data_IF_784147930362
#
_entry.id   IF_784147930362
#
_cell.length_a   1.000
_cell.length_b   1.000
_cell.length_c   1.000
_cell.angle_alpha   90.00
_cell.angle_beta   90.00
_cell.angle_gamma   90.00
#
_symmetry.space_group_name_H-M   'P 1'
#
loop_
_entity.id
_entity.type
_entity.pdbx_description
1 polymer ?
#
# COMPACT_ATOMS: atom_id res chain seq x y z
N UNK A 1 4.68 -4.84 -7.38
CA UNK A 1 4.28 -3.64 -6.99
C UNK A 1 3.89 -4.27 -5.30
N UNK A 2 3.14 -5.40 -4.68
CA UNK A 2 3.15 -5.60 -3.64
C UNK A 2 3.93 -5.26 -2.42
N UNK A 3 5.38 -6.04 -2.61
CA UNK A 3 6.46 -5.18 -1.62
C UNK A 3 5.91 -4.11 -2.08
N UNK A 4 7.08 -3.05 -2.72
CA UNK A 4 6.71 -1.58 -2.31
C UNK A 4 5.61 -1.34 -1.76
N UNK A 5 4.01 -1.79 -2.11
CA UNK A 5 2.92 -1.11 -0.88
C UNK A 5 3.06 -1.28 0.54
N UNK A 6 3.86 -2.39 0.59
CA UNK A 6 4.14 -2.75 1.72
C UNK A 6 4.90 -2.13 2.94
N UNK A 7 6.26 -1.88 1.97
CA UNK A 7 7.00 -1.43 2.02
C UNK A 7 6.68 0.54 2.46
N UNK A 8 5.65 0.84 1.48
CA UNK A 8 5.29 2.40 1.63
C UNK A 8 4.52 2.52 2.50
N UNK A 9 3.27 1.13 3.41
CA UNK A 9 2.83 1.47 4.61
C UNK A 9 3.93 1.69 5.96
N UNK A 10 4.71 0.66 5.81
CA UNK A 10 5.59 0.34 7.07
C UNK A 10 6.35 2.12 7.37
N UNK A 11 7.15 2.30 6.15
CA UNK A 11 7.54 3.82 6.30
C UNK A 11 6.50 4.80 6.69
N UNK A 12 5.65 4.85 6.21
CA UNK A 12 4.37 5.86 6.65
C UNK A 12 3.49 5.47 8.04
N UNK A 13 3.46 4.75 8.52
CA UNK A 13 3.35 4.01 9.66
C UNK A 13 4.21 4.45 10.96
N UNK A 14 5.14 4.87 10.92
CA UNK A 14 6.38 5.29 11.61
C UNK A 14 7.42 6.57 11.00
N UNK A 15 7.00 7.52 9.93
CA UNK A 15 7.39 8.50 9.60
C UNK A 15 6.21 9.38 9.26
N UNK A 16 4.45 9.38 9.13
CA UNK A 16 4.02 10.19 8.47
C UNK A 16 4.04 11.49 9.54
N UNK A 17 3.72 11.37 10.87
CA UNK A 17 3.83 12.48 11.55
C UNK A 17 5.16 13.80 10.84
N UNK A 18 6.31 12.71 10.67
CA UNK A 18 7.58 13.88 10.14
C UNK A 18 7.61 14.36 9.17
N UNK A 19 6.77 13.44 8.15
CA UNK A 19 6.81 13.52 6.70
C UNK A 19 5.53 15.02 6.78
N UNK A 20 4.25 14.81 7.46
CA UNK A 20 3.35 16.38 7.08
C UNK A 20 4.35 17.15 7.65
N UNK A 21 4.96 17.40 8.77
CA UNK A 21 5.40 18.66 9.34
C UNK A 21 6.39 18.81 8.64
N UNK A 22 7.38 18.34 8.32
CA UNK A 22 8.17 18.58 6.94
C UNK A 22 8.00 19.50 5.85
N UNK A 23 6.86 18.34 5.40
CA UNK A 23 6.04 19.02 3.96
C UNK A 23 5.17 20.30 4.02
N UNK A 24 4.35 20.63 5.18
CA UNK A 24 2.91 21.33 5.43
C UNK A 24 3.53 22.54 6.61
N UNK A 25 4.51 22.14 7.68
CA UNK A 25 4.86 23.02 9.10
C UNK A 25 4.13 21.90 10.16
N UNK A 26 4.87 22.37 11.99
CA UNK A 26 4.57 21.86 12.50
C UNK A 26 2.32 22.12 12.87
N UNK A 27 1.84 22.57 12.87
CA UNK A 27 0.77 22.99 12.59
C UNK A 27 -0.09 21.35 12.23
N UNK A 28 0.54 21.28 11.10
CA UNK A 28 -0.07 19.68 10.86
C UNK A 28 0.39 18.47 10.91
N UNK A 29 0.48 18.46 12.32
CA UNK A 29 0.95 17.20 13.03
C UNK A 29 -0.15 16.37 12.76
N UNK A 30 -1.30 16.81 13.30
CA UNK A 30 -2.47 15.94 13.27
C UNK A 30 -2.50 15.06 12.17
N UNK A 31 -2.75 15.93 10.53
CA UNK A 31 -2.48 14.81 9.63
C UNK A 31 -1.83 14.27 9.34
N UNK A 32 -0.28 13.78 9.96
CA UNK A 32 0.54 12.80 10.09
C UNK A 32 -0.32 11.98 10.38
N UNK A 33 -1.01 11.76 11.55
CA UNK A 33 -1.72 10.58 11.98
C UNK A 33 -3.10 10.03 10.92
N UNK A 34 -3.21 10.75 10.05
CA UNK A 34 -4.51 10.38 9.33
C UNK A 34 -3.78 10.25 7.98
N UNK A 35 -2.78 10.66 7.74
CA UNK A 35 -1.69 9.63 6.45
C UNK A 35 -1.57 8.35 6.66
N UNK A 36 -0.97 8.32 7.78
CA UNK A 36 -1.01 6.88 8.36
C UNK A 36 -1.93 5.61 8.06
N UNK A 37 -3.32 6.31 8.10
CA UNK A 37 -4.87 5.62 7.64
C UNK A 37 -4.25 5.48 6.16
N UNK A 38 -4.24 6.34 5.45
CA UNK A 38 -4.37 6.39 4.02
C UNK A 38 -3.19 5.82 3.40
N UNK A 39 -2.23 5.62 4.02
CA UNK A 39 -1.13 4.62 4.00
C UNK A 39 -1.81 2.98 3.74
N UNK A 40 -2.30 2.87 4.54
CA UNK A 40 -3.65 1.25 4.58
C UNK A 40 -4.01 1.60 3.53
N UNK A 41 -5.39 2.34 3.54
CA UNK A 41 -5.58 2.49 1.92
C UNK A 41 -4.74 2.16 0.54
N UNK A 42 -3.76 3.19 0.47
CA UNK A 42 -2.65 2.63 -0.65
C UNK A 42 -2.06 0.89 -0.86
N UNK A 43 -1.88 0.38 0.45
CA UNK A 43 -1.36 -0.55 0.80
C UNK A 43 -3.00 -2.32 0.17
N UNK A 44 -3.88 -1.29 0.19
CA UNK A 44 -4.55 -1.91 -0.30
C UNK A 44 -4.98 -1.84 -1.83
N UNK A 45 -5.11 -0.86 -2.25
CA UNK A 45 -4.51 -0.31 -3.70
C UNK A 45 -3.73 -0.82 -4.01
N UNK A 46 -2.69 -1.18 -4.12
CA UNK A 46 -1.22 -2.00 -4.67
C UNK A 46 -1.70 -3.56 -5.27
N UNK A 47 -2.41 -4.02 -3.87
CA UNK A 47 -3.24 -5.30 -3.52
C UNK A 47 -4.64 -5.35 -4.58
N UNK A 48 -5.29 -4.47 -4.76
CA UNK A 48 -6.44 -4.22 -5.44
C UNK A 48 -6.13 -4.34 -6.67
N UNK A 49 -5.02 -3.41 -7.33
CA UNK A 49 -4.37 -2.78 -8.42
C UNK A 49 -4.00 -3.98 -9.49
N UNK A 50 -3.04 -5.05 -8.58
CA UNK A 50 -2.52 -6.34 -9.01
C UNK A 50 -3.48 -7.19 -9.57
N UNK A 51 -4.76 -7.67 -8.44
CA UNK A 51 -5.71 -8.40 -9.14
C UNK A 51 -7.00 -7.75 -10.45
N UNK A 52 -6.93 -6.66 -10.17
CA UNK A 52 -7.38 -5.78 -11.40
C UNK A 52 -6.69 -6.20 -12.74
N UNK A 53 -5.52 -5.99 -12.65
CA UNK A 53 -4.51 -6.36 -13.87
C UNK A 53 -5.12 -8.14 -14.45
N UNK A 54 -5.30 -8.76 -13.52
CA UNK A 54 -5.97 -10.20 -13.65
C UNK A 54 -7.12 -10.12 -14.12
N UNK A 55 -7.85 -9.14 -13.87
CA UNK A 55 -9.19 -9.07 -14.05
C UNK A 55 -9.49 -8.71 -15.40
N UNK A 56 -8.48 -7.92 -15.82
CA UNK A 56 -8.55 -7.51 -17.46
C UNK A 56 -7.74 -8.61 -18.08
N UNK A 57 -6.61 -9.17 -17.34
CA UNK A 57 -6.61 -10.41 -18.49
C UNK A 57 -7.11 -11.93 -18.54
N UNK A 58 -8.21 -11.84 -17.77
CA UNK A 58 -9.28 -13.01 -17.99
C UNK A 58 -10.63 -12.04 -18.37
N UNK A 59 -10.50 -10.81 -18.98
CA UNK A 59 -12.15 -10.38 -19.90
C UNK A 59 -13.03 -10.21 -18.38
N UNK A 60 -12.97 -10.26 -17.22
CA UNK A 60 -13.82 -10.15 -16.13
C UNK A 60 -14.03 -8.36 -15.83
N UNK A 61 -13.76 -7.38 -16.66
CA UNK A 61 -13.95 -6.31 -16.20
C UNK A 61 -15.22 -5.89 -16.08
N UNK A 62 -16.30 -6.04 -16.75
CA UNK A 62 -17.88 -5.87 -16.66
C UNK A 62 -18.33 -6.75 -15.71
N UNK A 63 -17.70 -7.39 -15.01
CA UNK A 63 -18.21 -8.35 -13.50
C UNK A 63 -17.72 -6.68 -12.40
N UNK A 64 -16.80 -6.26 -12.64
CA UNK A 64 -16.33 -5.52 -11.85
C UNK A 64 -17.17 -3.54 -11.39
N UNK A 65 -18.13 -3.79 -12.63
CA UNK A 65 -18.68 -2.23 -13.20
C UNK A 65 -19.86 -2.32 -11.74
N UNK A 66 -20.58 -3.38 -11.75
CA UNK A 66 -21.58 -3.40 -10.58
C UNK A 66 -20.98 -2.68 -8.70
N UNK A 67 -19.45 -3.43 -9.04
CA UNK A 67 -18.98 -3.12 -7.15
C UNK A 67 -18.15 -1.79 -7.28
N UNK A 68 -17.84 -1.69 -8.75
CA UNK A 68 -17.53 0.02 -8.86
C UNK A 68 -18.70 1.05 -8.36
N UNK A 69 -19.96 0.53 -9.06
CA UNK A 69 -21.02 1.61 -8.61
C UNK A 69 -21.56 1.23 -7.17
N UNK A 70 -21.70 0.28 -6.27
CA UNK A 70 -21.68 -0.40 -4.92
C UNK A 70 -20.94 0.59 -4.21
N UNK A 71 -19.35 0.59 -4.12
CA UNK A 71 -18.46 1.21 -4.05
C UNK A 71 -18.67 2.55 -4.08
N UNK A 72 -19.62 3.18 -4.96
CA UNK A 72 -19.42 4.67 -5.20
C UNK A 72 -20.66 4.97 -4.41
N UNK A 73 -21.64 4.54 -4.44
CA UNK A 73 -22.88 5.15 -3.83
C UNK A 73 -22.58 4.84 -2.08
N UNK A 74 -21.89 3.56 -1.73
CA UNK A 74 -21.62 3.37 -0.59
C UNK A 74 -20.41 4.27 0.35
N UNK A 75 -19.62 5.14 -0.55
CA UNK A 75 -18.55 5.91 -0.47
C UNK A 75 -19.24 7.32 0.11
N UNK A 76 -19.82 7.93 -1.20
CA UNK A 76 -20.93 8.78 -0.81
C UNK A 76 -21.93 8.73 0.12
N UNK A 77 -22.23 7.72 0.73
CA UNK A 77 -23.38 7.67 1.89
C UNK A 77 -22.59 7.77 3.02
N UNK A 78 -21.49 6.76 3.25
CA UNK A 78 -20.45 7.03 3.87
C UNK A 78 -19.61 8.41 4.20
N UNK A 79 -19.63 9.47 3.41
CA UNK A 79 -18.58 10.38 3.78
C UNK A 79 -19.83 11.44 3.79
N UNK A 80 -21.37 12.00 3.09
CA UNK A 80 -22.31 12.55 4.21
C UNK A 80 -22.52 12.62 5.19
N UNK A 81 -22.72 10.79 5.98
CA UNK A 81 -23.21 10.60 7.51
C UNK A 81 -21.77 10.93 8.13
N UNK A 82 -20.34 10.26 7.88
CA UNK A 82 -19.54 10.11 8.94
C UNK A 82 -18.89 11.82 8.40
N UNK A 83 -18.64 12.62 7.68
CA UNK A 83 -18.01 13.68 7.67
C UNK A 83 -17.94 14.79 8.61
N UNK A 84 -19.26 14.75 8.83
CA UNK A 84 -19.88 15.72 9.61
C UNK A 84 -19.54 15.65 10.83
N UNK A 85 -19.72 14.60 11.53
CA UNK A 85 -19.05 14.29 12.84
C UNK A 85 -17.51 13.57 13.18
N UNK A 86 -16.93 13.04 12.31
CA UNK A 86 -15.52 12.48 12.38
C UNK A 86 -14.55 13.65 11.19
N UNK A 87 -15.01 14.50 10.81
CA UNK A 87 -14.39 14.94 9.36
C UNK A 87 -13.21 14.49 8.74
N UNK A 88 -11.90 14.78 8.29
CA UNK A 88 -10.96 13.95 7.79
C UNK A 88 -10.78 12.50 8.00
N UNK A 89 -10.80 12.44 9.63
CA UNK A 89 -10.54 10.78 9.87
C UNK A 89 -11.80 9.91 9.62
N UNK A 90 -13.08 10.37 8.85
CA UNK A 90 -14.28 9.72 8.47
C UNK A 90 -13.63 9.73 7.10
N UNK A 91 -13.15 10.44 6.49
CA UNK A 91 -13.04 10.41 4.82
C UNK A 91 -11.52 9.09 4.63
N UNK A 92 -10.77 9.43 5.52
CA UNK A 92 -9.62 7.91 5.62
C UNK A 92 -10.15 7.00 5.76
N UNK A 93 -10.87 6.70 6.88
CA UNK A 93 -11.17 5.37 7.08
C UNK A 93 -12.44 5.00 6.23
N UNK A 94 -13.45 5.56 5.76
CA UNK A 94 -14.35 5.49 4.33
C UNK A 94 -13.58 4.87 3.50
N UNK A 95 -12.10 5.38 2.55
CA UNK A 95 -11.58 5.04 1.62
C UNK A 95 -10.70 3.87 1.62
N UNK A 96 -10.49 3.59 3.20
CA UNK A 96 -9.98 1.93 3.58
C UNK A 96 -10.73 0.95 3.27
N UNK A 97 -12.14 1.44 3.56
CA UNK A 97 -13.41 0.56 3.82
C UNK A 97 -13.44 0.14 2.08
N UNK A 98 -13.44 1.11 1.63
CA UNK A 98 -13.68 1.10 0.03
C UNK A 98 -12.42 0.37 -0.75
N UNK A 99 -11.16 0.61 -0.59
CA UNK A 99 -10.73 0.00 -1.24
C UNK A 99 -10.49 -1.54 -0.78
N UNK A 100 -10.38 -1.80 0.55
CA UNK A 100 -10.70 -3.57 1.15
C UNK A 100 -11.84 -3.88 0.53
N UNK A 101 -13.31 -3.42 0.16
CA UNK A 101 -14.08 -4.31 -0.23
C UNK A 101 -14.23 -4.24 -1.73
N UNK A 102 -12.90 -3.25 -2.33
CA UNK A 102 -12.58 -3.24 -4.12
C UNK A 102 -12.07 -4.38 -4.22
N UNK A 103 -10.77 -4.43 -3.41
CA UNK A 103 -10.21 -5.97 -3.30
C UNK A 103 -10.74 -6.96 -3.22
N UNK A 104 -11.25 -7.26 -2.13
CA UNK A 104 -12.16 -8.57 -2.04
C UNK A 104 -13.26 -9.00 -2.70
N UNK A 105 -13.78 -7.57 -3.81
CA UNK A 105 -14.57 -7.88 -4.59
C UNK A 105 -13.92 -8.62 -6.05
N UNK A 106 -12.71 -7.82 -6.19
CA UNK A 106 -12.08 -8.71 -6.97
C UNK A 106 -11.42 -10.05 -6.88
N UNK A 107 -11.17 -10.42 -5.84
CA UNK A 107 -10.49 -11.83 -4.91
C UNK A 107 -11.64 -12.69 -5.28
N UNK A 108 -12.97 -12.30 -5.70
CA UNK A 108 -14.48 -13.56 -5.13
C UNK A 108 -14.63 -13.61 -6.77
N UNK A 109 -14.41 -12.39 -7.81
CA UNK A 109 -14.74 -12.21 -9.19
C UNK A 109 -13.47 -13.67 -9.78
N UNK A 110 -12.23 -13.48 -9.00
CA UNK A 110 -10.95 -14.44 -9.71
C UNK A 110 -10.82 -15.62 -8.87
N UNK A 111 -11.25 -15.68 -7.56
CA UNK A 111 -11.20 -17.19 -6.78
C UNK A 111 -10.95 -18.36 -7.79
N UNK A 112 -11.91 -19.17 -8.82
CA UNK A 112 -11.50 -19.81 -9.72
C UNK A 112 -10.43 -19.71 -10.65
N UNK A 113 -10.43 -19.06 -11.11
CA UNK A 113 -8.71 -18.49 -11.89
C UNK A 113 -7.83 -18.16 -11.56
N UNK A 114 -7.66 -17.94 -10.19
CA UNK A 114 -5.96 -17.36 -9.39
C UNK A 114 -5.98 -17.58 -7.82
N UNK A 115 -5.19 -18.50 -7.93
CA UNK A 115 -4.85 -18.96 -6.28
C UNK A 115 -3.51 -18.33 -5.91
N UNK A 116 -3.55 -17.04 -5.46
CA UNK A 116 -2.66 -15.59 -5.19
C UNK A 116 -1.62 -16.93 -4.34
N UNK A 117 0.09 -16.75 -4.81
CA UNK A 117 0.47 -17.75 -4.46
C UNK A 117 1.07 -16.75 -2.73
N UNK A 118 0.48 -17.51 -1.64
CA UNK A 118 1.06 -16.98 -0.54
C UNK A 118 2.60 -17.56 -0.13
N UNK A 119 3.13 -18.05 -1.06
CA UNK A 119 4.51 -18.46 -0.88
C UNK A 119 5.47 -17.53 0.20
N UNK A 120 5.27 -15.89 -0.66
CA UNK A 120 7.00 -14.94 -0.42
C UNK A 120 5.73 -14.36 0.74
N UNK A 121 4.88 -14.23 0.92
CA UNK A 121 3.92 -13.18 1.72
C UNK A 121 4.84 -13.07 2.93
N UNK A 122 5.60 -13.93 3.72
CA UNK A 122 6.13 -13.88 4.77
C UNK A 122 7.20 -13.09 4.58
N UNK A 123 8.20 -13.50 3.81
CA UNK A 123 9.14 -12.64 3.26
C UNK A 123 9.36 -11.37 3.43
N UNK A 124 8.27 -10.84 2.47
CA UNK A 124 7.78 -9.40 2.27
C UNK A 124 6.85 -8.83 3.06
N UNK A 125 6.73 -9.19 4.40
CA UNK A 125 5.64 -9.01 6.00
C UNK A 125 7.29 -8.61 6.62
N UNK A 126 8.25 -9.79 6.74
CA UNK A 126 9.53 -9.49 6.97
C UNK A 126 9.92 -8.21 6.90
N UNK A 127 10.60 -8.26 5.70
CA UNK A 127 11.18 -7.06 4.91
C UNK A 127 10.58 -5.35 5.40
N UNK A 128 9.12 -5.27 5.24
CA UNK A 128 8.36 -4.36 5.53
C UNK A 128 8.52 -3.67 7.04
N UNK A 129 8.42 -5.05 7.90
CA UNK A 129 8.41 -4.90 9.17
C UNK A 129 9.99 -4.51 9.98
N UNK A 130 11.15 -4.70 9.26
CA UNK A 130 12.70 -4.42 9.45
C UNK A 130 12.74 -3.28 8.91
N UNK A 131 12.30 -2.72 7.91
CA UNK A 131 11.97 -1.58 7.66
C UNK A 131 11.57 -0.29 8.84
N UNK A 132 10.18 -0.86 9.08
CA UNK A 132 9.58 -0.56 9.96
C UNK A 132 10.55 -0.27 11.34
N UNK A 133 11.12 -1.34 11.63
CA UNK A 133 11.63 -1.10 13.15
C UNK A 133 13.31 -0.49 13.24
N UNK A 134 13.74 -0.26 11.68
CA UNK A 134 14.54 0.39 11.61
C UNK A 134 14.61 1.65 11.52
N UNK A 135 13.34 2.34 11.08
CA UNK A 135 12.90 3.35 10.81
C UNK A 135 12.52 4.54 12.69
N UNK A 136 11.96 3.27 12.65
CA UNK A 136 12.07 3.25 14.74
C UNK A 136 13.02 3.62 15.62
N UNK A 137 13.43 2.76 15.18
CA UNK A 137 14.98 2.62 15.92
C UNK A 137 15.98 4.34 16.03
N UNK A 138 16.02 4.83 14.91
CA UNK A 138 16.15 6.11 14.57
C UNK A 138 15.60 7.45 14.16
N UNK A 139 14.95 7.49 15.85
CA UNK A 139 13.51 8.49 15.94
C UNK A 139 14.96 10.26 15.80
N UNK A 140 16.11 10.09 15.90
CA UNK A 140 16.69 11.46 15.99
C UNK A 140 17.56 12.09 14.42
N UNK A 141 17.17 10.76 13.49
CA UNK A 141 18.14 11.07 12.78
C UNK A 141 16.42 12.42 11.33
N UNK A 142 17.77 13.18 10.44
CA UNK A 142 16.85 14.10 10.19
C UNK A 142 16.07 13.40 9.19
N UNK A 143 14.68 13.95 8.62
CA UNK A 143 14.11 13.64 8.38
C UNK A 143 14.66 12.96 6.69
N UNK A 144 14.67 13.46 5.73
CA UNK A 144 15.73 13.23 4.75
C UNK A 144 16.69 12.02 4.95
N UNK A 145 17.43 11.74 5.61
CA UNK A 145 18.28 10.90 6.25
C UNK A 145 17.22 9.71 6.26
N UNK A 146 16.66 9.54 6.89
CA UNK A 146 15.50 8.40 6.76
C UNK A 146 14.86 7.81 5.79
N UNK A 147 14.42 8.89 5.02
CA UNK A 147 13.39 8.48 3.38
C UNK A 147 15.02 7.67 2.84
N UNK A 148 16.12 8.30 2.65
CA UNK A 148 16.90 7.77 1.74
C UNK A 148 17.22 6.12 2.28
N UNK A 149 17.69 6.65 3.58
CA UNK A 149 18.08 5.07 4.21
C UNK A 149 17.16 3.97 3.84
N UNK A 150 16.05 4.37 3.88
CA UNK A 150 14.70 3.82 3.55
C UNK A 150 14.58 2.77 2.25
N UNK A 151 15.00 4.43 1.77
CA UNK A 151 14.95 3.31 0.01
C UNK A 151 15.93 2.48 -0.45
N UNK A 152 17.19 2.54 0.32
CA UNK A 152 18.22 1.82 -0.08
C UNK A 152 18.19 0.24 1.54
N UNK A 153 17.36 0.72 2.65
CA UNK A 153 17.43 -0.63 3.25
C UNK A 153 16.01 -1.46 2.67
N UNK A 154 15.20 -1.22 2.34
CA UNK A 154 14.09 -1.39 2.05
C UNK A 154 14.20 -2.84 0.88
N UNK A 155 15.00 -2.75 -0.05
CA UNK A 155 15.64 -3.54 -1.27
C UNK A 155 16.86 -4.38 -0.78
N UNK A 156 17.18 -3.73 0.06
CA UNK A 156 18.43 -5.09 0.68
C UNK A 156 18.26 -5.95 1.70
N UNK A 157 16.77 -5.52 2.73
CA UNK A 157 15.82 -6.57 3.68
C UNK A 157 15.22 -7.69 2.55
N UNK A 158 14.53 -7.19 1.40
CA UNK A 158 13.79 -7.92 0.17
C UNK A 158 14.78 -8.78 -0.36
N UNK A 159 16.42 -8.66 -0.64
CA UNK A 159 17.12 -9.51 -1.33
C UNK A 159 17.21 -10.37 -0.40
N UNK A 160 17.41 -9.99 1.11
CA UNK A 160 18.32 -10.89 2.04
C UNK A 160 16.93 -12.02 2.64
N UNK A 161 16.12 -11.44 2.67
CA UNK A 161 14.78 -12.27 3.05
C UNK A 161 14.30 -13.26 1.73
N UNK A 162 14.69 -13.03 0.87
CA UNK A 162 14.87 -13.79 -0.74
C UNK A 162 13.31 -13.92 -1.29
N UNK A 163 13.08 -12.43 -0.53
CA UNK A 163 10.92 -11.68 -1.23
C UNK A 163 10.98 -11.71 -2.48
N UNK A 164 12.57 -11.22 -2.98
CA UNK A 164 12.53 -11.12 -4.81
C UNK A 164 12.45 -12.74 -5.66
N UNK A 165 11.53 -12.85 -6.67
CA UNK A 165 12.17 -13.54 -7.42
C UNK A 165 14.00 -13.87 -8.15
N UNK A 166 14.65 -14.77 -8.16
CA UNK A 166 15.67 -14.81 -8.80
C UNK A 166 15.65 -14.16 -10.17
N UNK A 167 14.76 -14.59 -11.06
CA UNK A 167 14.84 -14.32 -12.33
C UNK A 167 14.80 -12.78 -12.73
N UNK A 168 14.49 -11.69 -11.59
CA UNK A 168 14.49 -10.33 -11.95
C UNK A 168 15.83 -10.23 -12.70
N UNK A 169 16.63 -10.78 -12.40
CA UNK A 169 17.99 -10.29 -12.61
C UNK A 169 18.50 -10.75 -13.95
N UNK A 170 17.72 -11.62 -14.88
CA UNK A 170 17.55 -11.51 -16.21
C UNK A 170 17.00 -11.24 -16.97
N UNK A 171 16.24 -10.09 -16.51
CA UNK A 171 15.11 -8.99 -16.90
C UNK A 171 16.50 -7.82 -16.98
N UNK A 172 17.28 -7.24 -16.10
CA UNK A 172 18.15 -6.52 -15.99
C UNK A 172 19.45 -7.09 -16.89
N UNK A 173 19.45 -8.15 -17.09
CA UNK A 173 20.58 -8.83 -18.47
C UNK A 173 20.28 -8.92 -19.51
N UNK A 174 18.98 -8.96 -20.00
CA UNK A 174 18.42 -9.28 -21.38
C UNK A 174 18.06 -7.74 -21.88
N UNK A 175 18.59 -6.50 -21.13
CA UNK A 175 18.08 -4.64 -21.57
C UNK A 175 19.30 -4.38 -21.72
N UNK A 176 20.28 -5.10 -21.03
CA UNK A 176 21.79 -4.19 -21.64
C UNK A 176 22.70 -5.06 -22.68
N UNK A 177 21.87 -5.95 -23.70
CA UNK A 177 22.29 -6.48 -24.55
C UNK A 177 21.72 -5.95 -26.01
N UNK A 178 20.88 -5.11 -26.05
CA UNK A 178 20.30 -3.87 -27.17
C UNK A 178 21.06 -3.32 -27.33
#
# INVERSE_FOLDING_TARGET
MLAAGLGLVAACLVVGKETMVFLAGSEFTIAGEVLKIVAIATGLIFFGNLIGYFILAFGKQRQMIKYYAVAAVASLIGYFIFIPQYSYWAAAWVTVAIEGFMMLAALWILRAQVLPSLRRWPNIILAAMGLGAFLWLVPTWPFLLKVFSGVIIYPALLYIFKALPRNIWQVFKAQSSV
#
